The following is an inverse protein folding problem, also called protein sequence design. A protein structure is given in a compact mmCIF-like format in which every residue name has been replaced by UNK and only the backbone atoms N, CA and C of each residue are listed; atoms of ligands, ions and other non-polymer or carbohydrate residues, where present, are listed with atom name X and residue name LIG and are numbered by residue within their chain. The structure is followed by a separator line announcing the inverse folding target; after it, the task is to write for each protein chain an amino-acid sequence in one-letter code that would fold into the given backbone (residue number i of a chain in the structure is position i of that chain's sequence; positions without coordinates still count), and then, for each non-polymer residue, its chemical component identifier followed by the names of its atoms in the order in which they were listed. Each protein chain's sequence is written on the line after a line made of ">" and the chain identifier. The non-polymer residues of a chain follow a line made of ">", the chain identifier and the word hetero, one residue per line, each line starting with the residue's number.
data_IF_916447987292
#
_entry.id   IF_916447987292
#
_cell.length_a   1.000
_cell.length_b   1.000
_cell.length_c   1.000
_cell.angle_alpha   90.00
_cell.angle_beta   90.00
_cell.angle_gamma   90.00
#
_symmetry.space_group_name_H-M   'P 1'
#
loop_
_entity.id
_entity.type
_entity.pdbx_description
1 polymer ?
#
# COMPACT_ATOMS: atom_id res chain seq x y z
N UNK A 1 4.61 9.16 -16.37
CA UNK A 1 4.17 10.76 -16.92
C UNK A 1 3.23 11.02 -15.82
N UNK A 2 2.64 10.04 -15.23
CA UNK A 2 1.18 10.73 -14.26
C UNK A 2 2.02 11.37 -13.16
N UNK A 3 3.18 10.81 -12.91
CA UNK A 3 3.78 11.24 -11.28
C UNK A 3 4.25 12.55 -11.59
N UNK A 4 4.70 12.87 -12.84
CA UNK A 4 5.37 14.00 -12.86
C UNK A 4 4.45 15.28 -13.79
N UNK A 5 3.10 15.11 -14.11
CA UNK A 5 2.21 15.65 -14.11
C UNK A 5 1.87 16.01 -12.99
N UNK A 6 1.41 15.24 -11.67
CA UNK A 6 0.94 15.28 -10.58
C UNK A 6 2.09 16.10 -9.36
N UNK A 7 3.35 16.11 -9.51
CA UNK A 7 4.27 16.81 -9.38
C UNK A 7 4.40 18.25 -9.95
N UNK A 8 4.21 18.81 -11.25
CA UNK A 8 4.13 19.75 -11.75
C UNK A 8 2.95 20.85 -11.80
N UNK A 9 1.52 20.18 -11.60
CA UNK A 9 0.22 20.88 -11.02
C UNK A 9 -0.19 21.24 -9.39
N UNK A 10 1.44 20.56 -8.96
CA UNK A 10 1.58 20.65 -6.93
C UNK A 10 0.71 20.20 -6.42
N UNK A 11 0.45 18.74 -6.73
CA UNK A 11 -0.71 17.83 -6.05
C UNK A 11 0.18 17.00 -4.76
N UNK A 12 1.45 17.25 -4.86
CA UNK A 12 2.52 16.69 -4.00
C UNK A 12 3.24 17.41 -2.86
N UNK A 13 2.30 18.35 -3.07
CA UNK A 13 3.01 20.04 -1.94
C UNK A 13 1.74 20.15 -0.68
N UNK A 14 1.87 20.53 0.48
CA UNK A 14 0.68 20.63 1.26
C UNK A 14 0.22 21.96 0.84
N UNK A 15 -1.80 22.10 1.27
CA UNK A 15 -2.31 22.77 0.76
C UNK A 15 -1.98 24.67 1.61
N UNK A 16 -1.21 24.07 2.78
CA UNK A 16 -0.70 25.34 3.84
C UNK A 16 0.37 26.46 2.45
N UNK A 17 0.93 25.30 2.06
CA UNK A 17 1.93 26.56 0.29
C UNK A 17 1.42 27.19 -0.32
N UNK A 18 0.17 27.23 -0.54
CA UNK A 18 -0.69 27.79 -1.73
C UNK A 18 -1.07 29.03 -0.97
N UNK A 19 -0.39 30.31 -1.35
CA UNK A 19 -0.31 31.91 -0.37
C UNK A 19 -1.45 32.58 -1.37
N UNK A 20 -1.88 32.47 -2.23
CA UNK A 20 -2.60 33.70 -3.17
C UNK A 20 -4.10 33.09 -3.18
N UNK A 21 -4.76 34.01 -2.93
CA UNK A 21 -6.44 33.60 -2.20
C UNK A 21 -7.19 32.97 -3.36
N UNK A 22 -6.91 33.06 -4.66
CA UNK A 22 -7.62 33.19 -5.61
C UNK A 22 -7.23 31.30 -6.34
N UNK A 23 -6.21 30.91 -5.97
CA UNK A 23 -5.70 29.76 -5.95
C UNK A 23 -6.28 28.92 -4.91
N UNK A 24 -6.22 29.21 -3.66
CA UNK A 24 -7.16 28.54 -2.24
C UNK A 24 -7.78 28.39 -2.47
N UNK A 25 -8.49 29.31 -3.27
CA UNK A 25 -10.09 29.02 -3.19
C UNK A 25 -10.97 27.68 -3.51
N UNK A 26 -9.84 27.21 -4.86
CA UNK A 26 -10.17 26.34 -5.91
C UNK A 26 -9.18 25.33 -5.03
N UNK A 27 -8.16 25.40 -4.52
CA UNK A 27 -7.54 24.16 -4.35
C UNK A 27 -8.18 23.66 -2.52
N UNK A 28 -8.68 24.13 -2.47
CA UNK A 28 -9.64 23.72 -0.84
C UNK A 28 -10.81 23.17 -1.38
N UNK A 29 -11.97 23.64 -2.60
CA UNK A 29 -12.70 22.85 -2.95
C UNK A 29 -12.76 21.27 -3.05
N UNK A 30 -11.27 20.91 -4.17
CA UNK A 30 -10.95 19.89 -4.72
C UNK A 30 -9.74 19.18 -3.70
N UNK A 31 -9.59 19.24 -2.22
CA UNK A 31 -8.45 19.11 -1.53
C UNK A 31 -8.14 17.51 -1.69
N UNK A 32 -9.25 17.32 -0.96
CA UNK A 32 -9.70 15.63 -1.14
C UNK A 32 -9.18 14.49 -1.98
N UNK A 33 -9.70 15.39 -3.06
CA UNK A 33 -9.35 14.39 -4.33
C UNK A 33 -7.81 14.31 -5.06
N UNK A 34 -7.43 16.14 -4.62
CA UNK A 34 -5.74 16.34 -4.77
C UNK A 34 -4.99 15.27 -3.84
N UNK A 35 -5.45 14.80 -2.23
CA UNK A 35 -4.29 14.98 -1.93
C UNK A 35 -4.90 12.59 -2.24
N UNK A 36 -5.86 12.14 -2.60
CA UNK A 36 -6.14 11.09 -2.89
C UNK A 36 -5.78 11.16 -4.25
N UNK A 37 -5.63 11.84 -5.40
CA UNK A 37 -5.14 11.52 -6.48
C UNK A 37 -3.09 11.14 -6.28
N UNK A 38 -2.61 12.30 -5.16
CA UNK A 38 -1.37 12.42 -5.02
C UNK A 38 -0.81 11.32 -4.20
N UNK A 39 -1.34 10.35 -3.41
CA UNK A 39 -1.60 9.65 -2.76
C UNK A 39 -1.57 8.11 -3.69
N UNK A 40 -2.33 7.94 -4.46
CA UNK A 40 -2.64 7.14 -5.68
C UNK A 40 -1.35 6.78 -6.54
N UNK A 41 -0.61 7.89 -6.70
CA UNK A 41 0.42 7.55 -7.50
C UNK A 41 1.83 7.60 -6.37
N UNK A 42 1.65 8.16 -4.83
CA UNK A 42 2.62 7.33 -4.61
C UNK A 42 2.84 6.40 -4.04
N UNK A 43 1.87 5.58 -3.60
CA UNK A 43 1.15 4.38 -3.66
C UNK A 43 1.78 3.28 -5.22
N UNK A 44 1.47 3.45 -6.29
CA UNK A 44 1.98 2.80 -7.41
C UNK A 44 3.08 3.26 -8.29
N UNK A 45 3.74 4.46 -7.23
CA UNK A 45 5.43 4.40 -7.89
C UNK A 45 6.05 3.50 -6.66
N UNK A 46 5.98 3.47 -5.60
CA UNK A 46 6.50 3.19 -4.42
C UNK A 46 6.96 1.68 -4.64
N UNK A 47 5.53 1.16 -4.65
CA UNK A 47 4.67 -0.37 -4.92
C UNK A 47 5.74 -0.88 -6.34
N UNK A 48 5.25 -0.10 -7.58
CA UNK A 48 5.79 -0.90 -8.49
C UNK A 48 7.73 -0.59 -8.82
N UNK A 49 8.35 0.34 -7.80
CA UNK A 49 9.74 0.71 -8.24
C UNK A 49 10.27 -0.62 -7.16
N UNK A 50 9.59 -1.00 -6.23
CA UNK A 50 10.30 -2.02 -5.18
C UNK A 50 10.16 -3.49 -5.87
N UNK A 51 8.93 -3.58 -6.56
CA UNK A 51 8.27 -5.11 -7.27
C UNK A 51 9.49 -5.18 -8.22
N UNK A 52 9.85 -4.02 -9.60
CA UNK A 52 10.88 -3.94 -10.20
C UNK A 52 12.06 -3.79 -10.22
N UNK A 53 12.53 -2.74 -8.90
CA UNK A 53 13.85 -2.98 -9.11
C UNK A 53 14.65 -1.80 -9.42
N UNK A 54 13.44 -1.32 -10.06
CA UNK A 54 14.34 0.44 -10.93
C UNK A 54 13.81 1.24 -9.62
N UNK A 55 14.60 2.05 -9.92
CA UNK A 55 14.36 3.58 -8.82
C UNK A 55 13.06 3.85 -9.12
N UNK A 56 12.29 4.51 -7.84
CA UNK A 56 11.26 5.79 -7.60
C UNK A 56 11.39 6.87 -7.98
N UNK A 57 10.61 7.20 -9.05
CA UNK A 57 10.47 8.55 -9.74
C UNK A 57 10.07 9.69 -8.24
N UNK A 58 9.46 9.55 -7.58
CA UNK A 58 8.81 10.34 -6.56
C UNK A 58 10.42 10.31 -5.71
N UNK A 59 10.30 11.78 -4.77
CA UNK A 59 11.63 11.30 -4.18
C UNK A 59 11.16 12.17 -2.64
N UNK A 60 10.94 10.95 -1.37
CA UNK A 60 10.00 11.13 -0.39
C UNK A 60 10.25 13.04 0.41
N UNK A 61 11.61 13.38 -0.18
CA UNK A 61 12.34 14.73 0.63
C UNK A 61 11.62 15.93 -0.17
N UNK A 62 10.81 15.55 -1.34
CA UNK A 62 10.41 16.59 -1.99
C UNK A 62 8.73 16.90 -1.69
N UNK A 63 8.21 15.87 -1.01
CA UNK A 63 6.54 16.09 -0.89
C UNK A 63 6.45 16.11 0.90
N UNK A 64 5.40 17.25 0.64
CA UNK A 64 5.06 17.24 2.20
C UNK A 64 3.21 17.86 1.82
N UNK A 65 2.72 16.98 0.82
CA UNK A 65 1.49 16.44 0.59
C UNK A 65 1.01 15.86 2.31
N UNK A 66 -0.64 16.74 2.18
CA UNK A 66 -1.03 16.40 4.02
C UNK A 66 -1.87 14.61 3.73
N UNK A 67 -2.19 14.40 4.48
CA UNK A 67 -2.90 12.56 4.46
C UNK A 67 -4.62 13.08 3.70
N UNK A 68 -4.87 12.28 2.88
CA UNK A 68 -6.55 12.53 2.61
C UNK A 68 -7.69 12.37 3.85
N UNK A 69 -8.43 13.45 3.71
CA UNK A 69 -9.18 13.56 5.06
C UNK A 69 -10.33 12.76 4.21
N UNK A 70 -10.78 11.26 4.12
CA UNK A 70 -11.66 10.62 3.84
C UNK A 70 -13.16 10.61 4.84
N UNK A 71 -12.87 11.21 6.07
CA UNK A 71 -13.82 11.06 6.54
C UNK A 71 -15.22 11.96 6.05
N UNK A 72 -15.09 13.23 5.46
CA UNK A 72 -16.07 14.63 4.94
C UNK A 72 -16.31 13.61 3.83
N UNK A 73 -15.70 12.51 3.04
CA UNK A 73 -16.26 12.37 1.99
C UNK A 73 -17.37 10.74 1.83
N UNK A 74 -17.27 10.57 2.93
CA UNK A 74 -18.20 9.66 3.65
C UNK A 74 -19.49 9.97 3.84
N UNK A 75 -20.66 9.33 2.68
CA UNK A 75 -22.04 10.17 3.09
C UNK A 75 -22.25 8.88 4.05
N UNK A 76 -22.89 9.86 5.22
CA UNK A 76 -23.45 9.03 6.43
C UNK A 76 -23.53 7.57 6.53
N UNK A 77 -23.29 6.60 7.74
CA UNK A 77 -23.09 5.46 7.62
C UNK A 77 -24.20 4.92 7.13
N UNK A 78 -24.85 4.27 5.63
CA UNK A 78 -25.67 3.38 5.60
C UNK A 78 -24.98 1.77 5.91
N UNK A 79 -24.24 1.48 6.12
CA UNK A 79 -23.60 0.27 6.51
C UNK A 79 -23.60 -0.44 7.38
N UNK A 80 -24.76 -1.04 7.85
CA UNK A 80 -24.32 -1.69 8.61
C UNK A 80 -24.18 -2.99 8.75
N UNK A 81 -23.11 -3.28 7.56
CA UNK A 81 -22.65 -4.59 7.50
C UNK A 81 -21.22 -4.85 7.76
N UNK A 82 -20.32 -5.24 8.46
CA UNK A 82 -19.04 -5.12 8.88
C UNK A 82 -17.85 -5.48 8.04
N UNK A 83 -17.62 -4.97 6.61
CA UNK A 83 -17.14 -5.02 5.60
C UNK A 83 -16.05 -4.14 5.70
N UNK A 84 -14.77 -4.18 5.19
CA UNK A 84 -13.34 -3.36 5.25
C UNK A 84 -13.97 -1.96 4.87
N UNK A 85 -13.52 -0.58 5.66
CA UNK A 85 -13.53 0.37 5.25
C UNK A 85 -12.75 0.66 4.06
N UNK A 86 -12.94 1.61 2.91
CA UNK A 86 -12.21 1.92 2.24
C UNK A 86 -11.75 2.61 2.30
N UNK A 87 -11.84 4.04 3.24
CA UNK A 87 -10.54 5.08 3.47
C UNK A 87 -9.65 4.23 4.37
N UNK A 88 -10.00 3.56 5.30
CA UNK A 88 -9.16 2.67 6.33
C UNK A 88 -8.18 1.71 5.40
N UNK A 89 -8.44 1.62 4.39
CA UNK A 89 -7.41 0.28 3.29
C UNK A 89 -6.59 1.41 3.05
N UNK A 90 -7.13 2.79 2.29
CA UNK A 90 -6.24 3.40 1.39
C UNK A 90 -4.88 4.18 2.45
N UNK A 91 -5.62 4.51 3.78
CA UNK A 91 -4.51 4.69 4.30
C UNK A 91 -3.36 3.84 5.07
N UNK A 92 -4.35 2.81 5.26
CA UNK A 92 -3.22 1.98 5.97
C UNK A 92 -2.39 1.23 4.54
N UNK A 93 -2.79 0.95 3.14
CA UNK A 93 -1.54 1.27 1.79
C UNK A 93 -0.85 2.00 1.58
N UNK A 94 -1.12 3.89 2.14
CA UNK A 94 -0.53 4.58 2.29
C UNK A 94 0.87 4.60 3.17
N UNK A 95 0.29 4.59 4.30
CA UNK A 95 1.62 3.53 5.44
C UNK A 95 2.57 2.47 4.94
N UNK A 96 1.72 1.62 4.13
CA UNK A 96 2.62 0.55 3.89
C UNK A 96 3.89 0.91 2.80
N UNK A 97 3.40 1.38 2.07
CA UNK A 97 3.97 1.94 0.74
C UNK A 97 5.09 3.27 1.75
N UNK A 98 4.93 3.84 2.39
CA UNK A 98 6.19 4.68 2.92
C UNK A 98 7.16 3.88 3.70
N UNK A 99 6.85 2.89 4.67
CA UNK A 99 7.88 1.57 4.75
C UNK A 99 8.26 1.34 3.88
N UNK A 100 7.72 0.46 2.74
CA UNK A 100 8.39 -0.11 1.57
C UNK A 100 9.50 1.20 0.83
N UNK A 101 9.21 2.43 0.76
CA UNK A 101 10.13 3.79 0.34
C UNK A 101 11.42 3.55 0.84
N UNK A 102 10.96 3.16 3.00
CA UNK A 102 12.41 3.77 3.73
C UNK A 102 13.19 2.56 3.64
N UNK A 103 12.10 1.22 3.41
CA UNK A 103 13.24 -0.26 2.89
C UNK A 103 13.88 -0.09 2.00
N UNK A 104 13.51 0.46 0.45
CA UNK A 104 13.88 0.80 -0.91
C UNK A 104 15.23 1.49 -0.77
N UNK A 105 15.08 2.54 -0.12
CA UNK A 105 16.06 3.02 0.31
C UNK A 105 17.30 2.90 1.04
N UNK A 106 17.13 2.08 2.18
CA UNK A 106 17.94 1.39 3.23
C UNK A 106 18.91 0.25 2.21
N UNK A 107 18.34 -0.63 1.78
CA UNK A 107 18.32 -2.13 1.19
C UNK A 107 18.89 -2.34 -0.38
N UNK A 108 18.13 -1.19 -0.82
CA UNK A 108 17.70 -1.95 -2.46
C UNK A 108 18.97 -0.50 -3.38
N UNK A 109 19.61 0.28 -2.76
CA UNK A 109 20.22 1.34 -2.90
C UNK A 109 21.78 0.76 -3.72
N UNK A 110 22.40 1.53 -4.52
CA UNK A 110 23.84 1.23 -5.43
C UNK A 110 25.09 1.10 -4.11
N UNK A 111 24.66 1.71 -2.90
CA UNK A 111 26.11 1.70 -1.99
C UNK A 111 25.56 0.37 -1.25
N UNK A 112 24.23 -0.09 -1.00
CA UNK A 112 24.42 -1.65 -0.86
C UNK A 112 25.30 -2.79 -0.59
N UNK A 113 25.73 -2.51 -2.08
CA UNK A 113 26.56 -3.61 -2.19
C UNK A 113 27.87 -3.54 -1.50
N UNK A 114 28.68 -1.93 -1.11
CA UNK A 114 29.37 -1.43 -0.36
C UNK A 114 29.56 -1.40 1.00
N UNK A 115 28.00 -1.61 1.83
CA UNK A 115 27.91 -2.13 3.34
C UNK A 115 28.50 -3.24 4.01
N UNK A 116 29.34 -3.20 4.86
CA UNK A 116 29.50 -3.99 5.62
C UNK A 116 29.02 -4.87 6.63
N UNK A 117 29.09 -6.13 6.21
CA UNK A 117 27.83 -7.20 7.03
C UNK A 117 27.07 -7.08 8.18
N UNK A 118 27.82 -6.28 9.30
CA UNK A 118 26.89 -5.50 10.20
C UNK A 118 26.15 -4.77 10.18
N UNK A 119 26.04 -3.50 9.62
CA UNK A 119 25.29 -2.48 8.93
C UNK A 119 24.25 -3.21 8.00
N UNK A 120 24.89 -3.97 7.16
CA UNK A 120 23.56 -4.45 6.04
C UNK A 120 22.87 -5.14 6.75
N UNK A 121 22.90 -6.45 8.03
CA UNK A 121 22.38 -7.26 8.77
C UNK A 121 21.55 -6.35 9.55
N UNK A 122 22.12 -5.26 10.36
CA UNK A 122 20.81 -3.90 10.82
C UNK A 122 20.10 -3.91 9.76
N UNK A 123 20.32 -3.12 8.51
CA UNK A 123 19.05 -2.54 7.81
C UNK A 123 17.90 -3.65 7.06
N UNK A 124 18.53 -5.01 7.27
CA UNK A 124 17.47 -5.98 7.04
C UNK A 124 16.95 -6.03 8.25
N UNK A 125 17.27 -6.41 9.43
CA UNK A 125 16.12 -6.32 10.53
C UNK A 125 15.45 -5.02 11.07
N UNK A 126 15.68 -3.64 10.89
CA UNK A 126 15.38 -2.77 10.51
C UNK A 126 13.96 -2.90 9.82
N UNK A 127 14.45 -3.09 8.47
CA UNK A 127 13.06 -3.52 7.67
C UNK A 127 12.22 -4.19 7.84
N UNK A 128 12.66 -5.69 8.05
CA UNK A 128 11.94 -6.61 8.61
C UNK A 128 10.89 -6.15 10.29
N UNK A 129 11.69 -5.24 11.04
CA UNK A 129 10.69 -5.04 11.95
C UNK A 129 9.98 -3.42 11.53
N UNK A 130 10.09 -2.76 10.69
CA UNK A 130 8.98 -1.79 9.93
C UNK A 130 7.73 -2.35 9.22
N UNK A 131 8.01 -3.38 8.99
CA UNK A 131 6.98 -4.30 8.49
C UNK A 131 5.97 -5.30 9.01
N UNK A 132 6.92 -5.69 10.45
CA UNK A 132 5.81 -6.27 11.36
C UNK A 132 5.20 -4.99 11.90
N UNK A 133 5.66 -4.04 12.30
CA UNK A 133 4.73 -3.13 13.22
C UNK A 133 3.76 -2.42 12.46
N UNK A 134 4.06 -2.47 11.32
CA UNK A 134 2.42 -1.96 10.14
C UNK A 134 1.67 -3.14 10.53
N UNK A 135 2.24 -4.37 9.98
CA UNK A 135 1.17 -5.77 10.07
C UNK A 135 0.46 -5.52 11.66
N UNK A 136 0.69 -5.24 12.89
CA UNK A 136 0.06 -5.24 14.53
C UNK A 136 -0.59 -4.27 14.26
N UNK A 137 -0.41 -3.09 13.23
CA UNK A 137 -1.02 -2.06 13.62
C UNK A 137 -2.37 -1.83 12.45
N UNK A 138 -2.21 -2.78 11.68
CA UNK A 138 -3.48 -3.03 11.18
C UNK A 138 -4.74 -3.30 11.68
N UNK A 139 -5.99 -2.54 10.94
CA UNK A 139 -7.50 -2.87 11.59
C UNK A 139 -7.80 -4.63 11.63
N UNK A 140 -8.70 -4.86 12.42
CA UNK A 140 -8.90 -6.20 12.21
C UNK A 140 -9.70 -6.33 11.49
N UNK A 141 -10.43 -5.48 10.55
CA UNK A 141 -11.08 -5.52 9.28
C UNK A 141 -10.13 -6.05 8.24
N UNK A 142 -9.68 -5.71 8.63
CA UNK A 142 -8.23 -5.24 6.82
C UNK A 142 -7.49 -6.65 7.33
N UNK A 143 -7.65 -7.80 8.40
CA UNK A 143 -6.54 -8.61 8.25
C UNK A 143 -7.17 -9.73 7.32
N UNK A 144 -6.42 -10.06 6.50
CA UNK A 144 -7.02 -11.05 5.51
C UNK A 144 -7.45 -12.77 5.96
N UNK A 145 -6.74 -12.83 6.86
CA UNK A 145 -6.95 -13.91 8.18
C UNK A 145 -8.61 -14.06 8.24
N UNK A 146 -9.50 -12.61 8.11
CA UNK A 146 -11.01 -13.25 8.43
C UNK A 146 -11.49 -12.71 7.42
N UNK A 147 -12.52 -13.91 6.47
CA UNK A 147 -12.75 -13.94 5.54
C UNK A 147 -13.87 -13.02 5.67
N UNK A 148 -13.78 -11.95 4.55
CA UNK A 148 -14.96 -10.48 4.44
C UNK A 148 -15.50 -11.14 3.12
N UNK A 149 -16.47 -12.70 3.11
CA UNK A 149 -17.28 -12.54 2.47
C UNK A 149 -18.89 -11.86 2.98
N UNK A 150 -19.07 -11.31 1.91
CA UNK A 150 -20.69 -10.50 1.62
C UNK A 150 -20.06 -8.90 1.87
N UNK A 151 -19.19 -8.61 1.20
CA UNK A 151 -19.28 -7.22 1.25
C UNK A 151 -20.00 -6.60 0.16
N UNK A 152 -20.78 -5.08 -0.26
CA UNK A 152 -21.51 -4.81 -1.13
C UNK A 152 -20.60 -4.51 -2.89
N UNK A 153 -19.48 -4.37 -2.22
CA UNK A 153 -18.83 -4.00 -3.64
C UNK A 153 -17.49 -4.89 -3.93
N UNK A 154 -17.29 -5.49 -5.54
CA UNK A 154 -15.84 -6.06 -5.42
C UNK A 154 -14.64 -4.91 -5.04
N UNK A 155 -14.26 -4.00 -4.79
CA UNK A 155 -13.26 -3.76 -4.51
C UNK A 155 -13.10 -3.34 -3.09
N UNK A 156 -14.07 -3.88 -1.95
CA UNK A 156 -13.73 -3.78 -0.48
C UNK A 156 -13.79 -5.37 -0.44
N UNK A 157 -14.22 -6.61 -1.09
CA UNK A 157 -13.75 -7.79 -1.30
C UNK A 157 -12.22 -7.95 -1.57
N UNK A 158 -11.67 -6.84 -2.56
CA UNK A 158 -10.11 -7.18 -2.18
C UNK A 158 -9.09 -6.57 -1.58
N UNK A 159 -9.89 -5.70 -0.93
CA UNK A 159 -9.07 -4.45 -0.38
C UNK A 159 -7.87 -5.30 1.02
N UNK A 160 -8.91 -6.00 1.65
CA UNK A 160 -7.35 -6.99 2.88
C UNK A 160 -6.43 -7.92 2.05
N UNK A 161 -6.91 -8.62 1.10
CA UNK A 161 -6.14 -9.34 0.28
C UNK A 161 -4.94 -8.76 -0.53
N UNK A 162 -5.34 -7.31 -1.43
CA UNK A 162 -4.34 -7.20 -1.51
C UNK A 162 -3.36 -6.32 -1.11
N UNK A 163 -3.83 -5.54 0.35
CA UNK A 163 -3.04 -5.26 0.78
C UNK A 163 -1.78 -6.11 1.72
N UNK A 164 -2.32 -7.48 1.93
CA UNK A 164 -1.42 -9.03 2.66
C UNK A 164 -0.32 -8.96 1.11
N UNK A 165 -0.93 -9.53 0.09
CA UNK A 165 -0.24 -9.46 -1.03
C UNK A 165 1.14 -8.68 -1.23
N UNK A 166 0.62 -7.36 -0.74
CA UNK A 166 1.84 -6.39 -1.19
C UNK A 166 2.69 -6.74 0.17
N UNK A 167 2.05 -7.14 1.21
CA UNK A 167 2.93 -6.82 2.79
C UNK A 167 4.07 -8.77 2.91
N UNK A 168 3.58 -9.45 2.11
CA UNK A 168 4.08 -10.57 1.92
C UNK A 168 5.03 -10.29 0.89
N UNK A 169 4.56 -9.52 -0.27
CA UNK A 169 6.03 -9.63 -1.42
C UNK A 169 7.36 -8.59 -0.62
N UNK A 170 6.71 -7.50 0.02
CA UNK A 170 7.80 -7.04 0.91
C UNK A 170 8.63 -7.68 1.80
N UNK A 171 8.10 -8.65 2.47
CA UNK A 171 8.76 -9.62 3.54
C UNK A 171 9.54 -10.94 2.70
N UNK A 172 9.13 -11.67 1.30
CA UNK A 172 9.94 -11.90 0.41
C UNK A 172 11.08 -11.12 0.50
N UNK A 173 11.06 -10.43 -0.33
CA UNK A 173 12.47 -9.21 -0.68
C UNK A 173 13.67 -8.77 0.32
N UNK A 174 12.56 -8.44 1.68
CA UNK A 174 13.28 -8.76 2.71
C UNK A 174 14.37 -9.40 3.05
N UNK A 175 13.73 -10.69 3.76
CA UNK A 175 14.70 -11.92 3.97
C UNK A 175 15.06 -12.58 2.79
N UNK A 176 14.55 -12.23 1.68
CA UNK A 176 15.95 -12.98 0.68
C UNK A 176 17.54 -11.96 0.54
N UNK A 177 17.54 -10.97 1.04
CA UNK A 177 17.69 -10.46 1.07
C UNK A 177 19.11 -10.68 2.31
N UNK A 178 18.72 -10.91 3.44
CA UNK A 178 19.09 -11.75 4.34
C UNK A 178 19.86 -13.06 3.71
N UNK A 179 19.22 -13.42 2.65
CA UNK A 179 20.21 -15.28 2.07
C UNK A 179 21.28 -14.61 1.48
N UNK A 180 21.18 -13.17 0.77
CA UNK A 180 21.86 -12.98 -0.45
C UNK A 180 23.19 -12.99 0.62
N UNK A 181 22.85 -11.70 1.65
CA UNK A 181 24.20 -11.39 2.44
C UNK A 181 24.59 -12.58 3.24
N UNK A 182 24.07 -13.44 3.39
CA UNK A 182 24.35 -14.61 4.32
C UNK A 182 25.70 -15.45 2.99
N UNK A 183 24.95 -15.60 1.81
CA UNK A 183 25.88 -16.26 1.10
C UNK A 183 27.22 -15.72 1.17
N UNK A 184 27.34 -14.08 0.90
CA UNK A 184 28.53 -13.72 0.93
C UNK A 184 29.82 -13.68 1.43
N UNK A 185 29.10 -14.47 2.94
CA UNK A 185 29.74 -14.52 4.33
C UNK A 185 29.83 -15.46 4.93
N UNK A 186 30.68 -16.38 4.98
CA UNK A 186 31.10 -17.86 6.08
C UNK A 186 30.00 -17.58 7.30
N UNK A 187 29.58 -16.31 7.96
CA UNK A 187 29.91 -16.24 9.08
C UNK A 187 28.55 -15.40 10.29
N UNK A 188 27.54 -15.28 9.10
CA UNK A 188 26.51 -15.42 9.56
C UNK A 188 25.60 -16.73 10.33
N UNK A 189 25.27 -16.07 11.78
CA UNK A 189 24.34 -17.40 12.36
C UNK A 189 23.38 -18.46 11.65
N UNK A 190 23.78 -19.47 11.59
CA UNK A 190 22.92 -20.16 10.91
C UNK A 190 21.39 -20.47 11.14
N UNK A 191 21.30 -20.44 12.10
CA UNK A 191 19.77 -20.17 13.44
C UNK A 191 19.14 -18.77 12.24
N UNK A 192 19.79 -17.58 12.17
CA UNK A 192 18.84 -16.42 11.45
C UNK A 192 18.57 -16.83 10.16
N UNK A 193 19.94 -17.20 9.14
CA UNK A 193 19.24 -17.82 8.02
C UNK A 193 18.20 -18.72 7.82
N UNK A 194 17.99 -20.14 8.46
CA UNK A 194 16.93 -20.84 8.44
C UNK A 194 16.05 -20.01 9.19
N UNK A 195 15.95 -18.88 9.81
CA UNK A 195 14.76 -18.01 9.96
C UNK A 195 14.00 -17.60 9.16
N UNK A 196 15.20 -16.67 8.43
CA UNK A 196 14.87 -16.02 7.21
C UNK A 196 14.34 -16.78 6.26
N UNK A 197 15.04 -17.75 5.90
CA UNK A 197 14.81 -18.62 4.70
C UNK A 197 13.01 -19.14 4.86
N UNK A 198 12.79 -19.61 6.30
CA UNK A 198 11.63 -20.41 6.35
C UNK A 198 10.32 -19.10 6.25
N UNK A 199 11.03 -17.69 6.60
CA UNK A 199 9.56 -17.11 6.72
C UNK A 199 9.73 -16.30 5.13
N UNK A 200 10.58 -16.52 4.28
CA UNK A 200 10.57 -16.20 2.77
C UNK A 200 9.82 -17.46 2.43
N UNK A 201 9.83 -18.35 2.73
CA UNK A 201 9.38 -19.99 2.37
C UNK A 201 7.11 -20.06 2.26
N UNK A 202 7.41 -19.20 3.52
CA UNK A 202 6.08 -19.32 4.35
C UNK A 202 5.27 -18.08 3.67
N UNK A 203 6.00 -17.22 3.09
CA UNK A 203 5.32 -15.67 2.63
C UNK A 203 4.85 -16.21 1.21
N UNK A 204 6.04 -16.53 0.36
CA UNK A 204 5.71 -17.11 -0.59
C UNK A 204 4.75 -17.97 -0.88
N UNK A 205 4.30 -18.79 -0.30
CA UNK A 205 3.51 -19.53 -0.24
C UNK A 205 2.22 -19.33 0.21
N UNK A 206 1.96 -18.43 1.05
CA UNK A 206 0.99 -17.65 1.54
C UNK A 206 0.37 -16.54 0.26
N UNK A 207 0.87 -15.92 -0.60
CA UNK A 207 0.83 -15.09 -1.84
C UNK A 207 0.39 -15.71 -2.54
N UNK A 208 1.35 -17.06 -3.17
CA UNK A 208 0.28 -17.38 -4.20
C UNK A 208 -0.66 -18.15 -4.05
N UNK A 209 -0.98 -18.30 -2.55
CA UNK A 209 -2.41 -19.19 -2.22
C UNK A 209 -3.80 -17.79 -2.57
N UNK A 210 -3.16 -16.86 -2.06
CA UNK A 210 -3.76 -15.32 -2.10
C UNK A 210 -4.35 -14.97 -3.10
N UNK A 211 -3.16 -15.05 -3.91
CA UNK A 211 -3.67 -14.60 -5.65
C UNK A 211 -4.00 -15.72 -6.08
N UNK A 212 -4.14 -16.97 -6.05
CA UNK A 212 -5.16 -17.65 -6.92
C UNK A 212 -6.37 -17.98 -6.21
N UNK A 213 -6.62 -17.80 -5.04
CA UNK A 213 -7.70 -17.60 -4.68
C UNK A 213 -8.40 -15.78 -4.98
N UNK A 214 -7.93 -14.84 -5.35
CA UNK A 214 -7.79 -13.94 -6.38
C UNK A 214 -8.58 -13.94 -7.53
N UNK A 215 -8.19 -15.21 -8.03
CA UNK A 215 -7.94 -15.50 -9.44
C UNK A 215 -9.45 -16.59 -9.88
N UNK A 216 -9.80 -17.82 -8.65
CA UNK A 216 -10.30 -18.45 -8.73
C UNK A 216 -11.58 -18.29 -8.56
N UNK A 217 -12.07 -17.38 -7.85
CA UNK A 217 -13.17 -17.13 -6.97
C UNK A 217 -14.37 -16.03 -7.98
N UNK A 218 -15.57 -16.73 -8.84
CA UNK A 218 -16.53 -16.37 -9.72
C UNK A 218 -16.69 -14.63 -8.65
N UNK A 219 -16.70 -14.02 -8.74
CA UNK A 219 -16.93 -12.96 -8.64
C UNK A 219 -18.17 -11.96 -9.42
N UNK A 220 -19.41 -12.61 -8.64
CA UNK A 220 -20.75 -11.83 -8.80
C UNK A 220 -20.67 -10.15 -9.42
N UNK A 221 -21.02 -10.54 -10.97
CA UNK A 221 -21.04 -9.38 -11.00
C UNK A 221 -22.68 -8.28 -10.58
N UNK A 222 -22.04 -7.34 -9.86
CA UNK A 222 -23.19 -6.51 -9.61
C UNK A 222 -24.21 -6.31 -10.71
N UNK A 223 -25.53 -7.10 -10.97
CA UNK A 223 -26.60 -7.04 -11.72
C UNK A 223 -26.61 -5.49 -11.73
N UNK A 224 -26.73 -5.13 -12.86
CA UNK A 224 -27.02 -3.61 -12.98
C UNK A 224 -28.52 -3.20 -12.79
N UNK A 225 -28.57 -2.50 -11.57
CA UNK A 225 -30.33 -2.29 -11.26
C UNK A 225 -30.90 -1.44 -11.90
N UNK A 226 -31.87 -2.74 -12.14
CA UNK A 226 -32.62 -2.12 -13.29
C UNK A 226 -33.61 -0.80 -12.77
N UNK A 227 -33.11 0.26 -13.50
CA UNK A 227 -33.61 1.73 -13.61
C UNK A 227 -34.91 1.38 -13.83
N UNK A 228 -35.99 1.53 -13.47
CA UNK A 228 -37.88 1.23 -13.28
C UNK A 228 -38.44 2.80 -13.54
N UNK A 229 -38.58 2.24 -14.81
CA UNK A 229 -38.83 4.00 -15.47
C UNK A 229 -40.41 4.85 -14.59
N UNK A 230 -40.24 6.40 -14.54
CA UNK A 230 -41.18 6.80 -13.49
C UNK A 230 -42.54 6.39 -14.01
N UNK A 231 -43.15 5.67 -13.18
CA UNK A 231 -45.13 5.58 -13.29
C UNK A 231 -45.34 6.86 -13.60
N UNK A 232 -45.88 7.05 -15.03
CA UNK A 232 -46.59 8.03 -15.32
C UNK A 232 -47.71 7.32 -15.16
N UNK A 233 -49.02 8.17 -15.08
CA UNK A 233 -50.24 7.92 -14.25
C UNK A 233 -50.86 7.55 -13.57
N UNK A 234 -51.41 8.25 -12.29
CA UNK A 234 -53.11 7.86 -12.10
C UNK A 234 -53.34 9.48 -12.31
N UNK A 235 -54.27 9.25 -13.14
CA UNK A 235 -55.54 10.41 -12.62
C UNK A 235 -57.16 9.65 -11.86
#
# INVERSE_FOLDING_TARGET
>A
MATRIAQSIGLHRSLSTHYHPHELQFVMKEHNLRDCVWWLCYCLDKKLSFETGRPSAINDSDCDADLPDLLEASTPPTHINGGPDLPSFFLSLIDLCKRISSISYDLFNIKTPQLDVKTLAEHIRNAATLLENWRVQLSDQLDSNRSTFGSNSELQAMAAPLLNCIYLNALVAVHRSSLIAAYRTDHVPAPRIAASEKICLDAAHKLAHEVNMLIAEPRTIATPRSVQPPSLYHS
#
